data_IF_343824047887
#
_entry.id   IF_343824047887
#
_cell.length_a   1.000
_cell.length_b   1.000
_cell.length_c   1.000
_cell.angle_alpha   90.00
_cell.angle_beta   90.00
_cell.angle_gamma   90.00
#
_symmetry.space_group_name_H-M   'P 1'
#
loop_
_entity.id
_entity.type
_entity.pdbx_description
1 polymer ?
#
# COMPACT_ATOMS: atom_id res chain seq x y z
N UNK A 1 -28.28 -20.78 -34.08
CA UNK A 1 -28.48 -19.10 -33.51
C UNK A 1 -27.55 -18.43 -32.50
N UNK A 2 -28.35 -19.07 -31.18
CA UNK A 2 -27.86 -18.09 -29.86
C UNK A 2 -26.41 -18.45 -29.54
N UNK A 3 -25.94 -18.96 -29.61
CA UNK A 3 -24.53 -19.66 -28.95
C UNK A 3 -23.21 -19.17 -29.89
N UNK A 4 -24.08 -18.53 -30.83
CA UNK A 4 -22.47 -17.68 -31.89
C UNK A 4 -22.87 -16.09 -31.22
N UNK A 5 -23.88 -15.71 -31.14
CA UNK A 5 -24.22 -14.47 -30.34
C UNK A 5 -23.55 -14.42 -28.93
N UNK A 6 -23.89 -15.45 -27.73
CA UNK A 6 -23.21 -15.62 -26.74
C UNK A 6 -21.63 -15.53 -26.70
N UNK A 7 -21.39 -16.42 -27.64
CA UNK A 7 -19.81 -16.14 -27.56
C UNK A 7 -18.99 -14.62 -27.88
N UNK A 8 -20.04 -13.91 -28.69
CA UNK A 8 -19.18 -12.79 -29.45
C UNK A 8 -19.98 -11.82 -28.06
N UNK A 9 -20.25 -11.90 -27.45
CA UNK A 9 -20.95 -11.01 -26.25
C UNK A 9 -20.08 -11.68 -24.77
N UNK A 10 -19.51 -12.56 -24.98
CA UNK A 10 -18.49 -13.13 -23.73
C UNK A 10 -17.32 -12.55 -24.65
N UNK A 11 -16.38 -12.54 -25.78
CA UNK A 11 -15.61 -11.92 -26.32
C UNK A 11 -14.98 -10.44 -26.14
N UNK A 12 -16.61 -9.69 -26.16
CA UNK A 12 -16.85 -8.42 -25.95
C UNK A 12 -16.13 -8.20 -24.49
N UNK A 13 -17.48 -9.10 -23.55
CA UNK A 13 -16.84 -8.70 -22.01
C UNK A 13 -15.36 -9.21 -21.47
N UNK A 14 -14.82 -10.21 -21.69
CA UNK A 14 -13.71 -10.61 -21.62
C UNK A 14 -13.07 -10.84 -23.09
N UNK A 15 -12.16 -9.98 -23.56
CA UNK A 15 -11.13 -10.16 -24.61
C UNK A 15 -10.03 -10.49 -24.77
N UNK A 16 -9.08 -10.97 -25.36
CA UNK A 16 -7.65 -11.88 -25.19
C UNK A 16 -7.09 -10.36 -24.49
N UNK A 17 -6.07 -10.51 -23.78
CA UNK A 17 -4.88 -9.70 -24.03
C UNK A 17 -3.95 -9.43 -24.37
N UNK A 18 -3.96 -8.77 -25.27
CA UNK A 18 -2.61 -8.03 -26.10
C UNK A 18 -1.02 -7.02 -26.09
N UNK A 19 -1.35 -7.18 -25.19
CA UNK A 19 -0.33 -5.74 -24.37
C UNK A 19 -0.05 -6.67 -22.87
N UNK A 20 1.03 -7.44 -22.81
CA UNK A 20 1.96 -7.17 -21.69
C UNK A 20 2.50 -5.95 -20.41
N UNK A 21 2.16 -6.23 -19.24
CA UNK A 21 2.67 -5.23 -18.70
C UNK A 21 4.19 -5.79 -17.54
N UNK A 22 4.87 -4.46 -16.70
CA UNK A 22 5.48 -5.58 -15.50
C UNK A 22 6.91 -6.00 -16.67
N UNK A 23 6.85 -5.89 -17.90
CA UNK A 23 8.14 -6.66 -18.48
C UNK A 23 7.67 -7.71 -19.22
N UNK A 24 6.10 -8.43 -18.85
CA UNK A 24 5.66 -9.35 -19.26
C UNK A 24 5.78 -10.75 -18.89
N UNK A 25 6.24 -11.71 -19.15
CA UNK A 25 6.05 -12.72 -18.55
C UNK A 25 7.19 -12.74 -17.48
N UNK A 26 8.64 -12.71 -18.22
CA UNK A 26 9.51 -12.56 -16.97
C UNK A 26 9.66 -11.67 -16.33
N UNK A 27 9.10 -10.44 -16.77
CA UNK A 27 9.69 -9.42 -15.49
C UNK A 27 8.30 -9.71 -14.30
N UNK A 28 7.28 -10.54 -14.85
CA UNK A 28 6.10 -10.92 -14.11
C UNK A 28 6.70 -12.17 -13.05
N UNK A 29 7.37 -12.74 -13.45
CA UNK A 29 8.29 -13.84 -12.72
C UNK A 29 9.23 -13.42 -11.66
N UNK A 30 9.74 -12.25 -12.27
CA UNK A 30 10.89 -11.63 -11.80
C UNK A 30 10.19 -10.74 -10.51
N UNK A 31 9.40 -9.58 -10.50
CA UNK A 31 8.70 -9.51 -9.47
C UNK A 31 8.19 -10.35 -8.37
N UNK A 32 7.13 -11.55 -8.96
CA UNK A 32 6.87 -12.76 -7.94
C UNK A 32 8.22 -13.13 -6.61
N UNK A 33 8.99 -12.96 -7.36
CA UNK A 33 10.62 -13.43 -6.60
C UNK A 33 10.68 -12.74 -5.82
N UNK A 34 11.65 -11.29 -6.69
CA UNK A 34 11.66 -10.23 -6.17
C UNK A 34 11.48 -9.21 -4.80
N UNK A 35 9.78 -9.49 -4.77
CA UNK A 35 8.72 -8.39 -3.96
C UNK A 35 9.26 -9.03 -2.68
N UNK A 36 8.95 -10.57 -2.10
CA UNK A 36 9.12 -11.04 -0.97
C UNK A 36 10.97 -11.53 -0.85
N UNK A 37 11.60 -11.36 -1.55
CA UNK A 37 13.12 -11.40 -1.63
C UNK A 37 12.92 -10.24 -0.50
N UNK A 38 13.23 -8.95 -1.14
CA UNK A 38 12.91 -7.74 -1.17
C UNK A 38 12.46 -7.04 1.05
N UNK A 39 11.15 -7.97 0.64
CA UNK A 39 10.76 -7.76 2.08
C UNK A 39 11.06 -8.13 2.75
N UNK A 40 11.93 -9.49 3.36
CA UNK A 40 12.68 -9.87 4.05
C UNK A 40 13.74 -9.18 4.06
N UNK A 41 14.45 -9.08 2.98
CA UNK A 41 15.58 -7.93 2.81
C UNK A 41 16.03 -6.55 3.77
N UNK A 42 15.19 -6.08 3.32
CA UNK A 42 14.78 -4.86 3.91
C UNK A 42 14.67 -5.04 5.88
N UNK A 43 13.65 -5.56 5.86
CA UNK A 43 13.40 -5.96 7.38
C UNK A 43 14.52 -6.78 8.47
N UNK A 44 15.40 -7.48 7.56
CA UNK A 44 16.77 -8.16 8.25
C UNK A 44 18.11 -7.67 8.23
N UNK A 45 18.50 -7.20 6.54
CA UNK A 45 19.44 -6.18 6.71
C UNK A 45 19.31 -5.32 7.78
N UNK A 46 18.55 -4.66 8.33
CA UNK A 46 18.03 -3.58 9.38
C UNK A 46 18.13 -3.89 11.01
N UNK A 47 18.73 -4.00 11.35
CA UNK A 47 18.85 -4.74 12.57
C UNK A 47 20.01 -3.88 13.77
N UNK A 48 20.04 -3.96 15.11
CA UNK A 48 20.88 -3.28 16.24
C UNK A 48 21.89 -3.86 16.17
N UNK A 49 22.08 -5.10 15.51
CA UNK A 49 23.41 -5.96 15.63
C UNK A 49 23.86 -5.54 14.06
N UNK A 50 23.46 -4.96 13.09
CA UNK A 50 23.87 -4.41 11.50
C UNK A 50 23.79 -2.97 11.57
N UNK A 51 23.36 -2.48 12.49
CA UNK A 51 23.26 -0.73 12.57
C UNK A 51 22.71 -0.44 10.66
N UNK A 52 22.08 -1.19 9.91
CA UNK A 52 21.15 -1.27 8.39
C UNK A 52 22.67 -0.45 7.94
N UNK A 53 23.90 -0.46 7.94
CA UNK A 53 24.61 -0.65 6.96
C UNK A 53 25.18 -1.18 6.13
N UNK A 54 25.34 -0.53 4.66
CA UNK A 54 24.91 -1.51 3.55
C UNK A 54 26.32 -2.42 2.95
N UNK A 55 27.30 -3.01 4.18
CA UNK A 55 28.59 -3.55 4.07
C UNK A 55 28.39 -4.71 3.76
N UNK A 56 29.75 -5.50 3.62
CA UNK A 56 29.49 -7.03 3.71
C UNK A 56 29.45 -7.82 4.12
N UNK A 57 29.08 -7.34 5.76
CA UNK A 57 28.45 -8.25 6.94
C UNK A 57 26.97 -8.55 6.22
N UNK A 58 26.52 -7.86 5.66
CA UNK A 58 25.02 -7.79 5.00
C UNK A 58 25.13 -9.09 3.63
N UNK A 59 25.92 -9.28 3.04
CA UNK A 59 25.67 -10.71 1.85
C UNK A 59 26.26 -11.96 2.71
N UNK A 60 26.46 -12.25 4.63
CA UNK A 60 25.86 -12.87 4.93
C UNK A 60 24.74 -13.52 5.43
N UNK A 61 23.71 -13.29 4.84
CA UNK A 61 22.33 -14.03 4.30
C UNK A 61 22.16 -15.27 5.51
N UNK A 62 22.89 -16.26 5.03
CA UNK A 62 23.13 -17.02 5.79
C UNK A 62 22.82 -17.33 7.62
N UNK A 63 23.70 -16.07 8.24
CA UNK A 63 23.89 -16.05 9.49
C UNK A 63 22.70 -15.49 10.20
N UNK A 64 22.38 -14.54 9.07
CA UNK A 64 20.51 -13.77 9.59
C UNK A 64 19.49 -14.72 8.92
N UNK A 65 20.04 -15.71 8.18
CA UNK A 65 18.81 -16.62 8.45
C UNK A 65 18.71 -17.80 9.00
N UNK A 66 19.93 -18.16 9.80
CA UNK A 66 19.79 -19.09 10.54
C UNK A 66 19.76 -19.13 11.87
N UNK A 67 19.83 -17.41 12.71
CA UNK A 67 19.44 -16.86 13.35
C UNK A 67 17.68 -16.46 13.92
N UNK A 68 17.34 -16.38 12.56
CA UNK A 68 15.86 -15.43 12.26
C UNK A 68 14.44 -16.78 12.20
N UNK A 69 13.84 -16.62 13.34
CA UNK A 69 12.67 -17.64 13.07
C UNK A 69 11.67 -17.49 12.30
N UNK A 70 11.76 -17.86 10.85
CA UNK A 70 10.68 -17.05 9.67
C UNK A 70 9.74 -17.70 9.95
N UNK A 71 9.16 -19.09 10.27
CA UNK A 71 7.85 -19.51 10.15
C UNK A 71 7.37 -19.82 11.69
N UNK A 72 6.56 -19.73 11.80
CA UNK A 72 5.66 -20.00 13.55
C UNK A 72 4.42 -20.43 12.81
N UNK A 73 3.94 -21.32 13.16
CA UNK A 73 2.69 -21.77 13.25
C UNK A 73 1.68 -20.52 14.00
N UNK A 74 1.94 -20.53 15.51
CA UNK A 74 1.63 -19.50 16.08
C UNK A 74 1.31 -18.12 15.74
N UNK A 75 2.12 -17.30 14.82
CA UNK A 75 2.66 -16.37 14.20
C UNK A 75 1.08 -16.25 12.59
N UNK A 76 1.11 -17.85 12.37
CA UNK A 76 0.02 -17.67 11.47
C UNK A 76 -1.37 -17.44 11.42
N UNK A 77 -1.06 -18.23 12.83
CA UNK A 77 -2.99 -17.72 13.62
C UNK A 77 -3.17 -16.73 14.05
N UNK A 78 -1.97 -15.77 14.57
CA UNK A 78 -2.49 -14.48 14.63
C UNK A 78 -2.91 -13.55 13.88
N UNK A 79 -1.92 -13.53 12.66
CA UNK A 79 -2.01 -12.98 11.76
C UNK A 79 -3.66 -13.50 10.92
N UNK A 80 -4.24 -14.80 10.81
CA UNK A 80 -5.30 -15.10 10.61
C UNK A 80 -6.30 -14.35 11.47
N UNK A 81 -6.13 -14.26 12.71
CA UNK A 81 -6.82 -13.47 13.66
C UNK A 81 -7.22 -12.04 13.72
N UNK A 82 -6.05 -11.38 13.34
CA UNK A 82 -6.05 -10.62 12.16
C UNK A 82 -7.32 -10.08 11.40
N UNK A 83 -6.74 -10.95 10.37
CA UNK A 83 -7.67 -11.13 9.04
C UNK A 83 -9.01 -11.14 9.47
N UNK A 84 -9.26 -12.40 9.95
CA UNK A 84 -10.70 -12.54 10.52
C UNK A 84 -11.45 -11.21 11.46
N UNK A 85 -11.12 -10.65 12.21
CA UNK A 85 -11.11 -9.49 12.78
C UNK A 85 -11.27 -8.82 11.47
N UNK A 86 -10.71 -8.34 11.17
CA UNK A 86 -11.12 -7.36 10.06
C UNK A 86 -12.49 -7.49 9.29
N UNK A 87 -12.28 -8.89 9.14
CA UNK A 87 -13.85 -9.56 8.17
C UNK A 87 -14.67 -9.45 9.03
N UNK A 88 -14.56 -9.62 10.41
CA UNK A 88 -15.69 -9.40 10.68
C UNK A 88 -16.37 -7.37 11.07
N UNK A 89 -14.96 -6.84 11.47
CA UNK A 89 -14.96 -5.44 11.54
C UNK A 89 -16.10 -5.17 10.37
N UNK A 90 -15.82 -5.34 9.26
CA UNK A 90 -16.69 -5.05 7.95
C UNK A 90 -17.97 -5.63 7.62
N UNK A 91 -18.11 -6.62 8.44
CA UNK A 91 -19.39 -7.39 8.30
C UNK A 91 -20.51 -6.62 9.61
N UNK A 92 -19.82 -6.01 10.27
CA UNK A 92 -20.87 -6.07 11.71
C UNK A 92 -20.82 -4.36 11.71
N UNK A 93 -19.68 -3.76 11.63
CA UNK A 93 -19.75 -2.07 11.48
C UNK A 93 -20.89 -1.52 10.38
N UNK A 94 -21.75 -0.42 10.98
CA UNK A 94 -22.25 0.56 10.27
C UNK A 94 -21.59 1.09 8.85
N UNK A 95 -22.14 0.73 7.80
CA UNK A 95 -21.53 1.88 6.55
C UNK A 95 -22.30 2.26 5.34
N UNK A 96 -21.74 3.55 4.82
CA UNK A 96 -22.64 3.40 3.58
C UNK A 96 -22.61 2.68 2.41
N UNK A 97 -23.27 2.33 1.68
CA UNK A 97 -23.49 1.77 0.01
C UNK A 97 -23.32 2.85 -0.29
N UNK A 98 -22.25 2.41 -1.34
CA UNK A 98 -21.77 3.53 -2.75
C UNK A 98 -21.47 2.21 -4.17
N UNK A 99 -21.99 2.70 -5.17
CA UNK A 99 -22.18 2.12 -6.48
C UNK A 99 -20.99 2.64 -7.08
N UNK A 100 -19.76 1.44 -7.46
CA UNK A 100 -18.35 1.91 -7.87
C UNK A 100 -19.01 2.16 -9.47
N UNK A 101 -18.05 1.94 -10.52
CA UNK A 101 -17.91 2.31 -11.75
C UNK A 101 -19.10 1.25 -12.56
N UNK A 102 -19.32 1.98 -13.95
CA UNK A 102 -19.98 0.74 -14.89
C UNK A 102 -19.25 -0.08 -15.22
N UNK A 103 -19.36 -1.22 -15.01
CA UNK A 103 -18.29 -2.30 -15.80
C UNK A 103 -18.81 -2.50 -17.38
N UNK A 104 -17.95 -3.42 -18.48
CA UNK A 104 -18.04 -3.73 -19.52
C UNK A 104 -19.46 -4.49 -19.84
N UNK A 105 -20.30 -4.92 -18.97
CA UNK A 105 -21.11 -5.47 -19.11
C UNK A 105 -22.55 -4.74 -19.14
N UNK A 106 -22.63 -3.01 -18.71
CA UNK A 106 -23.34 -2.29 -18.27
C UNK A 106 -23.64 -2.44 -16.89
N UNK A 107 -23.14 -3.21 -16.27
CA UNK A 107 -23.79 -3.76 -14.85
C UNK A 107 -22.61 -2.38 -13.71
N UNK A 108 -23.64 -2.31 -12.78
CA UNK A 108 -22.80 -1.66 -11.65
C UNK A 108 -22.53 -2.55 -10.33
N UNK A 109 -21.29 -2.39 -9.73
CA UNK A 109 -21.16 -3.24 -8.07
C UNK A 109 -21.60 -2.32 -7.26
N UNK A 110 -22.18 -2.48 -6.31
CA UNK A 110 -22.50 -2.04 -5.16
C UNK A 110 -21.12 -2.62 -3.77
N UNK A 111 -20.72 -1.44 -2.99
CA UNK A 111 -19.48 -1.62 -1.87
C UNK A 111 -20.01 -0.62 -0.98
N UNK A 112 -19.29 -1.39 0.43
CA UNK A 112 -19.75 -1.52 1.78
C UNK A 112 -18.65 -0.79 2.27
N UNK A 113 -19.31 0.67 2.54
CA UNK A 113 -17.54 2.16 3.15
C UNK A 113 -17.90 1.93 4.35
N UNK A 114 -16.79 1.56 5.49
CA UNK A 114 -16.72 1.11 6.81
C UNK A 114 -15.81 1.44 6.93
N UNK A 115 -14.20 1.25 5.86
CA UNK A 115 -12.69 1.15 6.20
C UNK A 115 -12.01 2.58 7.66
N UNK A 116 -13.20 3.15 7.54
CA UNK A 116 -12.90 4.76 8.37
C UNK A 116 -13.43 4.23 9.94
N UNK A 117 -14.64 3.26 10.20
CA UNK A 117 -15.31 2.78 11.50
C UNK A 117 -14.22 1.78 11.62
N UNK A 118 -13.69 0.62 10.79
CA UNK A 118 -12.54 -0.23 11.49
C UNK A 118 -11.28 -0.09 12.03
N UNK A 119 -11.09 1.45 11.33
CA UNK A 119 -9.79 2.18 11.57
C UNK A 119 -10.14 2.34 13.57
N UNK A 120 -11.27 3.33 13.28
CA UNK A 120 -11.51 3.72 14.75
C UNK A 120 -12.00 2.58 15.96
N UNK A 121 -12.17 1.33 15.52
CA UNK A 121 -12.48 0.33 16.18
C UNK A 121 -11.08 -0.43 16.70
N UNK A 122 -10.23 -0.62 15.43
CA UNK A 122 -9.09 -0.90 15.91
C UNK A 122 -8.01 -0.13 16.75
N UNK A 123 -7.93 1.26 16.73
CA UNK A 123 -7.42 2.29 17.92
C UNK A 123 -7.87 2.10 18.75
N UNK A 124 -9.30 2.11 19.38
CA UNK A 124 -10.09 1.58 20.29
C UNK A 124 -9.91 0.64 21.40
N UNK A 125 -10.03 -0.57 20.28
CA UNK A 125 -9.38 -1.83 20.91
C UNK A 125 -7.56 -1.83 21.35
N UNK A 126 -7.08 -1.32 20.54
CA UNK A 126 -5.66 -1.14 21.07
C UNK A 126 -5.27 -0.34 22.09
N UNK A 127 -6.00 0.56 22.41
CA UNK A 127 -5.97 1.48 23.51
C UNK A 127 -6.62 0.51 24.84
N UNK A 128 -7.35 -0.27 24.55
CA UNK A 128 -8.05 -0.93 25.68
C UNK A 128 -7.11 -2.09 25.90
N UNK A 129 -6.56 -2.93 25.07
CA UNK A 129 -5.70 -3.74 25.19
C UNK A 129 -4.10 -3.36 25.87
N UNK A 130 -3.80 -2.02 25.46
CA UNK A 130 -2.75 -1.83 26.31
C UNK A 130 -3.11 -1.26 27.54
N UNK A 131 -4.34 -0.89 28.04
CA UNK A 131 -4.82 -0.43 29.43
C UNK A 131 -4.62 -1.38 29.99
N UNK A 132 -5.17 -2.51 29.70
CA UNK A 132 -5.72 -4.17 30.48
C UNK A 132 -4.31 -4.96 30.44
N UNK A 133 -3.16 -5.25 29.65
CA UNK A 133 -2.33 -5.75 29.83
C UNK A 133 -0.68 -4.58 29.08
N UNK A 134 -0.86 -3.74 29.38
CA UNK A 134 0.14 -3.01 29.10
C UNK A 134 0.89 -3.07 27.67
N UNK A 135 2.21 -3.04 27.23
CA UNK A 135 2.90 -2.96 26.08
C UNK A 135 3.28 -4.60 25.54
N UNK A 136 3.04 -5.58 26.67
CA UNK A 136 3.44 -6.95 26.04
C UNK A 136 2.65 -7.30 25.18
N UNK A 137 1.90 -7.14 24.56
CA UNK A 137 1.01 -8.08 23.10
C UNK A 137 1.70 -7.00 22.15
N UNK A 138 1.57 -6.05 22.32
CA UNK A 138 2.49 -5.54 20.94
C UNK A 138 3.85 -5.39 21.05
N UNK A 139 4.67 -5.97 22.31
CA UNK A 139 6.23 -6.10 21.47
C UNK A 139 6.18 -7.81 21.22
N UNK A 140 4.89 -8.11 21.52
CA UNK A 140 4.80 -9.39 20.99
C UNK A 140 4.78 -9.58 19.55
N UNK A 141 4.36 -8.83 18.85
CA UNK A 141 3.55 -8.38 17.22
C UNK A 141 5.70 -8.05 16.78
N UNK A 142 5.93 -7.33 17.35
CA UNK A 142 7.57 -6.59 17.13
C UNK A 142 8.78 -7.89 17.19
N UNK A 143 8.58 -8.83 18.44
CA UNK A 143 9.13 -9.96 17.73
C UNK A 143 9.00 -11.04 17.32
N UNK A 144 8.10 -11.20 16.72
CA UNK A 144 7.72 -12.03 15.75
C UNK A 144 7.45 -11.72 14.35
N UNK A 145 8.00 -10.21 13.93
CA UNK A 145 7.66 -9.66 12.75
C UNK A 145 8.35 -10.27 11.75
N UNK A 146 9.56 -11.20 11.75
CA UNK A 146 9.49 -11.72 10.87
C UNK A 146 8.80 -12.79 10.11
N UNK A 147 8.37 -13.84 11.35
CA UNK A 147 7.22 -14.83 11.17
C UNK A 147 5.70 -14.31 10.61
N UNK A 148 5.42 -12.96 11.02
CA UNK A 148 4.32 -12.72 10.66
C UNK A 148 4.27 -12.02 8.79
N UNK A 149 5.47 -11.57 8.89
CA UNK A 149 5.89 -11.72 6.79
C UNK A 149 5.46 -12.81 6.72
N UNK A 150 5.79 -13.99 7.22
CA UNK A 150 5.82 -15.28 6.30
C UNK A 150 4.36 -15.71 6.30
N UNK A 151 3.65 -15.11 7.55
CA UNK A 151 2.25 -15.07 7.50
C UNK A 151 1.47 -14.71 6.47
N UNK A 152 1.16 -13.49 6.25
CA UNK A 152 0.97 -12.46 5.63
C UNK A 152 1.30 -12.62 3.32
N UNK A 153 2.49 -13.15 3.78
CA UNK A 153 2.80 -13.80 2.23
C UNK A 153 2.15 -15.01 2.08
N UNK A 154 2.15 -16.15 3.03
CA UNK A 154 1.20 -17.51 2.85
C UNK A 154 -0.32 -17.02 2.25
N UNK A 155 -1.23 -15.84 3.41
CA UNK A 155 -2.27 -15.08 3.20
C UNK A 155 -2.31 -15.02 1.75
N UNK A 156 -1.59 -14.03 1.36
CA UNK A 156 -1.48 -13.30 -0.25
C UNK A 156 -1.23 -14.17 -0.95
N UNK A 157 -0.32 -15.38 -1.46
CA UNK A 157 -0.32 -16.36 -2.17
C UNK A 157 -1.54 -17.11 -2.06
N UNK A 158 -2.48 -17.36 -1.12
CA UNK A 158 -3.97 -18.16 -0.85
C UNK A 158 -4.79 -17.36 -1.26
N UNK A 159 -4.93 -16.31 -1.31
CA UNK A 159 -5.54 -15.30 -1.91
C UNK A 159 -5.77 -15.01 -3.55
N UNK A 160 -4.55 -15.08 -3.88
CA UNK A 160 -3.82 -15.10 -5.43
C UNK A 160 -4.20 -16.64 -6.01
N UNK A 161 -3.98 -17.36 -5.45
CA UNK A 161 -4.72 -18.89 -5.78
C UNK A 161 -6.00 -18.98 -6.02
N UNK A 162 -6.90 -18.86 -4.69
CA UNK A 162 -8.31 -18.63 -4.80
C UNK A 162 -8.87 -17.67 -5.81
N UNK A 163 -8.28 -16.72 -6.38
CA UNK A 163 -8.77 -15.37 -7.13
C UNK A 163 -8.71 -16.61 -8.24
N UNK A 164 -7.93 -17.01 -8.64
CA UNK A 164 -6.94 -17.23 -9.63
C UNK A 164 -8.40 -18.28 -10.58
N UNK A 165 -8.12 -19.39 -9.27
CA UNK A 165 -9.42 -20.55 -9.64
C UNK A 165 -10.62 -19.85 -9.96
N UNK A 166 -11.39 -18.94 -8.45
CA UNK A 166 -12.38 -18.40 -8.77
C UNK A 166 -12.90 -17.96 -10.33
N UNK A 167 -11.64 -17.31 -10.93
CA UNK A 167 -11.76 -16.66 -12.23
C UNK A 167 -12.57 -17.68 -13.69
N UNK A 168 -12.20 -18.62 -13.09
CA UNK A 168 -12.66 -20.32 -14.25
C UNK A 168 -13.98 -20.45 -14.41
N UNK A 169 -14.30 -19.88 -13.23
CA UNK A 169 -16.08 -19.80 -13.11
C UNK A 169 -17.05 -18.71 -14.19
N UNK A 170 -18.09 -19.55 -14.78
CA UNK A 170 -19.11 -18.68 -15.66
C UNK A 170 -19.42 -17.70 -14.92
N UNK A 171 -20.02 -16.48 -15.56
CA UNK A 171 -20.23 -14.98 -15.41
C UNK A 171 -19.14 -14.19 -14.86
N UNK A 172 -17.93 -14.57 -14.55
CA UNK A 172 -16.83 -13.46 -14.56
C UNK A 172 -16.69 -12.86 -15.34
N UNK A 173 -16.29 -11.88 -14.65
CA UNK A 173 -15.57 -10.45 -15.78
C UNK A 173 -14.65 -10.27 -15.50
N UNK A 174 -13.27 -10.92 -16.49
CA UNK A 174 -11.84 -10.83 -16.37
C UNK A 174 -11.63 -9.27 -16.65
N UNK A 175 -9.96 -9.34 -16.42
CA UNK A 175 -9.40 -7.97 -16.01
C UNK A 175 -8.66 -8.08 -17.59
N UNK A 176 -8.36 -6.32 -18.32
CA UNK A 176 -7.96 -6.46 -19.72
C UNK A 176 -6.28 -7.10 -19.56
N UNK A 177 -5.93 -6.75 -18.64
CA UNK A 177 -4.66 -7.45 -18.59
C UNK A 177 -4.36 -9.05 -18.16
N UNK A 178 -5.66 -9.76 -17.69
CA UNK A 178 -5.31 -10.62 -16.71
C UNK A 178 -5.62 -11.90 -17.76
N UNK A 179 -6.36 -11.71 -19.18
CA UNK A 179 -6.65 -12.70 -20.05
C UNK A 179 -5.77 -13.27 -21.18
N UNK A 180 -4.26 -13.66 -20.75
CA UNK A 180 -3.13 -13.70 -21.44
C UNK A 180 -3.03 -15.31 -22.50
N UNK A 181 -3.65 -15.91 -21.45
CA UNK A 181 -3.46 -17.60 -21.41
C UNK A 181 -1.88 -17.96 -20.92
N UNK A 182 -1.59 -16.89 -20.70
CA UNK A 182 -0.26 -17.93 -19.48
C UNK A 182 -0.24 -17.82 -18.03
N UNK A 183 -0.36 -18.96 -17.49
CA UNK A 183 -0.52 -19.57 -16.02
C UNK A 183 0.09 -18.74 -15.11
N UNK A 184 1.37 -18.43 -15.05
CA UNK A 184 2.30 -17.50 -14.52
C UNK A 184 1.53 -16.00 -14.35
N UNK A 185 1.62 -15.41 -15.58
CA UNK A 185 1.36 -14.10 -15.60
C UNK A 185 0.12 -13.54 -15.46
N UNK A 186 -0.95 -14.65 -15.82
CA UNK A 186 -2.63 -14.41 -15.40
C UNK A 186 -2.79 -14.83 -13.33
N UNK A 187 -1.83 -15.66 -13.38
CA UNK A 187 -2.22 -15.39 -11.80
C UNK A 187 -1.47 -14.26 -10.83
N UNK A 188 -0.09 -13.66 -11.92
CA UNK A 188 0.48 -12.55 -11.07
C UNK A 188 -0.42 -11.29 -11.13
N UNK A 189 -0.86 -10.59 -11.99
CA UNK A 189 -1.53 -9.97 -12.43
C UNK A 189 -3.11 -9.66 -12.35
N UNK A 190 -3.44 -11.37 -11.96
CA UNK A 190 -4.97 -11.62 -11.75
C UNK A 190 -5.75 -11.49 -13.09
N UNK A 191 -6.77 -12.49 -13.16
CA UNK A 191 -7.59 -12.59 -13.86
C UNK A 191 -8.71 -11.73 -13.97
N UNK A 192 -8.93 -12.49 -12.52
CA UNK A 192 -10.55 -11.46 -12.25
C UNK A 192 -10.43 -10.48 -12.14
N UNK A 193 -11.68 -9.46 -12.23
CA UNK A 193 -11.40 -8.08 -12.24
C UNK A 193 -11.96 -7.69 -10.94
N UNK A 194 -12.80 -8.04 -10.46
CA UNK A 194 -13.44 -7.77 -8.84
C UNK A 194 -14.03 -9.35 -8.23
N UNK A 195 -13.26 -9.84 -7.71
CA UNK A 195 -13.13 -11.04 -7.20
C UNK A 195 -14.36 -11.06 -5.94
N UNK A 196 -15.38 -11.61 -5.84
CA UNK A 196 -16.76 -11.38 -5.05
C UNK A 196 -16.59 -13.09 -3.97
N UNK A 197 -17.26 -12.68 -3.36
CA UNK A 197 -18.19 -13.76 -2.00
C UNK A 197 -19.31 -12.92 -1.80
N UNK A 198 -20.41 -13.19 -2.41
CA UNK A 198 -21.23 -12.95 -2.41
C UNK A 198 -21.23 -11.12 -2.02
N UNK A 199 -21.58 -10.41 -1.75
CA UNK A 199 -21.44 -8.56 -1.24
C UNK A 199 -19.85 -8.42 -0.76
N UNK A 200 -19.31 -9.31 -0.34
CA UNK A 200 -17.75 -9.24 0.09
C UNK A 200 -16.95 -8.97 -1.13
N UNK A 201 -16.15 -7.92 -1.46
CA UNK A 201 -15.05 -7.78 -2.94
C UNK A 201 -14.00 -7.18 -2.22
N UNK A 202 -12.83 -8.90 -2.38
CA UNK A 202 -11.71 -9.52 -2.11
C UNK A 202 -10.57 -8.09 -2.07
N UNK A 203 -10.80 -7.55 -3.24
CA UNK A 203 -9.88 -6.63 -3.66
C UNK A 203 -10.02 -5.15 -2.96
N UNK A 204 -11.20 -4.64 -2.70
CA UNK A 204 -11.64 -3.21 -1.99
C UNK A 204 -11.39 -3.64 -0.49
N UNK A 205 -11.18 -5.13 -0.14
CA UNK A 205 -11.35 -4.70 1.37
C UNK A 205 -9.78 -5.12 1.62
N UNK A 206 -9.00 -5.62 0.45
CA UNK A 206 -7.45 -5.91 0.69
C UNK A 206 -7.22 -4.59 0.63
N UNK A 207 -7.23 -3.82 -0.22
CA UNK A 207 -6.40 -3.02 -0.73
C UNK A 207 -6.34 -1.47 0.74
N UNK A 208 -7.49 -1.48 1.29
CA UNK A 208 -7.63 -0.41 2.23
C UNK A 208 -7.66 -1.32 4.11
N UNK A 209 -7.86 -2.30 4.17
CA UNK A 209 -8.47 -2.91 5.54
C UNK A 209 -6.74 -3.24 6.36
N UNK A 210 -6.75 -4.76 5.77
CA UNK A 210 -5.62 -5.85 6.51
C UNK A 210 -4.30 -5.08 5.83
N UNK A 211 -4.03 -3.90 5.08
CA UNK A 211 -2.47 -3.36 4.64
C UNK A 211 -2.36 -2.39 5.64
N UNK A 212 -3.48 -1.15 5.07
CA UNK A 212 -3.48 0.12 5.74
C UNK A 212 -3.75 0.35 7.76
N UNK A 213 -4.51 -0.53 7.74
CA UNK A 213 -4.59 -0.22 9.39
C UNK A 213 -3.99 -1.23 9.87
N UNK A 214 -3.41 -2.19 9.39
CA UNK A 214 -2.37 -3.08 10.13
C UNK A 214 -0.68 -2.41 10.20
N UNK A 215 -0.55 -1.16 8.61
CA UNK A 215 0.68 -0.55 8.79
C UNK A 215 0.41 0.44 10.08
N UNK A 216 -0.74 0.94 10.32
CA UNK A 216 -0.64 2.22 11.65
C UNK A 216 -0.42 1.43 12.75
N UNK A 217 -1.12 0.02 13.14
CA UNK A 217 -0.97 -0.80 14.48
C UNK A 217 0.59 -0.97 14.70
N UNK A 218 1.19 -1.33 13.40
CA UNK A 218 3.06 -2.17 13.07
C UNK A 218 3.80 -0.69 14.10
N UNK A 219 3.56 0.56 12.96
CA UNK A 219 4.00 1.55 13.75
C UNK A 219 3.91 2.00 15.28
N UNK A 220 3.00 2.05 15.62
CA UNK A 220 2.11 1.86 16.78
C UNK A 220 2.98 0.86 17.93
N UNK A 221 3.15 -0.86 17.89
CA UNK A 221 3.74 -1.52 18.25
C UNK A 221 5.84 -1.00 18.20
N UNK A 222 6.12 -0.29 17.15
CA UNK A 222 7.64 0.39 16.94
C UNK A 222 8.17 1.16 18.26
N UNK A 223 6.71 2.84 18.04
CA UNK A 223 7.15 3.44 19.21
C UNK A 223 6.92 2.52 20.42
N UNK A 224 5.76 1.71 20.77
CA UNK A 224 6.34 0.88 22.22
C UNK A 224 7.60 0.43 22.12
N UNK A 225 8.11 -0.46 21.32
CA UNK A 225 9.01 -0.99 21.54
C UNK A 225 10.12 0.21 21.83
N UNK A 226 10.65 1.09 21.47
CA UNK A 226 11.40 2.29 21.99
C UNK A 226 11.02 3.04 23.10
N UNK A 227 10.14 2.52 23.46
CA UNK A 227 9.49 3.19 24.98
C UNK A 227 9.58 2.20 26.24
N UNK A 228 9.61 0.87 25.65
CA UNK A 228 10.38 -0.20 26.35
C UNK A 228 11.51 0.23 26.54
N UNK A 229 12.54 -0.28 25.51
CA UNK A 229 13.53 -0.03 25.74
C UNK A 229 14.49 1.02 26.34
N UNK A 230 13.98 2.43 26.01
CA UNK A 230 14.79 3.88 26.49
C UNK A 230 13.68 4.17 27.57
N UNK A 231 12.59 3.85 27.54
CA UNK A 231 11.96 4.45 28.57
C UNK A 231 10.97 5.72 28.55
N UNK A 232 11.21 6.55 27.37
CA UNK A 232 10.54 7.13 26.56
C UNK A 232 10.89 7.46 24.90
N UNK A 233 9.73 7.95 24.16
CA UNK A 233 9.71 8.23 22.84
C UNK A 233 10.60 9.30 22.19
N UNK A 234 11.07 9.04 21.09
CA UNK A 234 12.01 10.29 20.98
C UNK A 234 11.10 11.40 20.11
N UNK A 235 11.48 12.66 19.38
CA UNK A 235 10.52 13.45 18.73
C UNK A 235 10.62 13.15 17.02
N UNK A 236 12.26 12.18 16.76
CA UNK A 236 11.50 11.34 15.36
C UNK A 236 10.56 10.31 15.25
N UNK A 237 10.69 9.77 16.13
CA UNK A 237 9.88 8.57 16.04
C UNK A 237 8.33 9.21 16.10
N UNK A 238 8.07 9.44 17.04
CA UNK A 238 6.50 10.61 16.99
C UNK A 238 6.07 10.94 16.07
N UNK A 239 6.87 12.03 15.36
CA UNK A 239 6.71 12.73 14.27
C UNK A 239 6.19 12.13 13.28
N UNK A 240 7.41 10.56 12.97
CA UNK A 240 7.09 9.90 11.66
C UNK A 240 5.73 8.73 12.38
N UNK A 241 6.01 8.41 13.18
CA UNK A 241 4.08 8.06 13.59
C UNK A 241 2.56 8.75 13.24
N UNK A 242 2.99 9.74 13.79
CA UNK A 242 2.32 10.95 13.81
C UNK A 242 1.55 11.23 11.99
N UNK A 243 3.04 11.01 11.00
CA UNK A 243 2.68 11.49 10.02
C UNK A 243 2.28 10.08 8.81
N UNK A 244 2.36 9.39 9.24
CA UNK A 244 2.35 7.66 8.77
C UNK A 244 0.87 7.09 9.48
N UNK A 245 0.25 7.85 10.50
CA UNK A 245 -1.36 7.46 10.92
C UNK A 245 -1.83 8.36 10.48
N UNK A 246 -1.62 9.87 10.07
CA UNK A 246 -2.63 10.84 9.44
C UNK A 246 -2.67 10.60 8.13
N UNK A 247 -1.73 9.77 7.16
CA UNK A 247 -1.88 9.65 6.26
C UNK A 247 -2.92 7.75 6.06
N UNK A 248 -2.87 7.34 6.57
CA UNK A 248 -3.96 5.84 7.01
C UNK A 248 -5.30 6.71 7.32
N UNK A 249 -5.11 7.70 8.28
CA UNK A 249 -6.19 7.76 8.56
C UNK A 249 -7.15 8.74 7.36
N UNK A 250 -6.33 9.74 6.65
CA UNK A 250 -7.05 10.61 5.81
C UNK A 250 -7.66 9.02 4.24
N UNK A 251 -6.76 8.14 4.35
CA UNK A 251 -6.96 6.98 3.22
C UNK A 251 -8.20 6.72 3.67
N UNK A 252 -8.39 6.19 4.98
CA UNK A 252 -9.66 4.93 5.44
C UNK A 252 -10.57 6.47 5.55
N UNK A 253 -10.72 7.62 5.87
CA UNK A 253 -11.66 8.74 5.99
C UNK A 253 -12.10 8.77 4.40
N UNK A 254 -11.65 9.06 3.14
CA UNK A 254 -11.66 9.42 2.19
C UNK A 254 -11.92 7.93 1.03
N UNK A 255 -12.40 7.09 1.93
CA UNK A 255 -12.48 5.75 0.88
C UNK A 255 -13.15 5.62 0.04
N UNK A 256 -14.08 6.63 -0.82
CA UNK A 256 -14.75 6.55 -1.55
C UNK A 256 -13.69 6.54 -2.84
N UNK A 257 -12.37 7.24 -2.75
CA UNK A 257 -11.77 7.45 -3.85
C UNK A 257 -11.08 6.43 -4.43
N UNK A 258 -11.20 5.45 -3.74
CA UNK A 258 -10.49 3.85 -4.58
C UNK A 258 -11.07 3.53 -5.37
N UNK A 259 -12.79 3.74 -5.26
CA UNK A 259 -13.25 3.16 -7.02
C UNK A 259 -12.88 4.20 -7.91
N UNK A 260 -12.13 5.15 -7.46
CA UNK A 260 -11.86 5.70 -9.24
C UNK A 260 -10.47 5.09 -10.02
N UNK A 261 -9.90 4.47 -8.87
CA UNK A 261 -8.32 3.83 -8.77
C UNK A 261 -7.91 2.75 -9.87
N UNK A 262 -7.17 2.71 -10.49
CA UNK A 262 -6.99 2.01 -11.47
C UNK A 262 -6.73 0.32 -11.06
N UNK A 263 -6.34 0.34 -10.00
CA UNK A 263 -6.12 -1.10 -9.42
C UNK A 263 -7.76 -1.69 -9.41
N UNK A 264 -8.75 -0.70 -8.98
CA UNK A 264 -10.10 -1.40 -8.90
C UNK A 264 -11.15 -1.13 -10.01
N UNK A 265 -10.73 -0.26 -10.87
CA UNK A 265 -11.51 -0.57 -12.59
C UNK A 265 -10.61 -1.05 -13.43
N UNK A 266 -9.34 -1.70 -13.44
CA UNK A 266 -9.18 -1.88 -14.78
C UNK A 266 -8.32 -3.64 -14.14
N UNK A 267 -7.67 -3.35 -13.15
CA UNK A 267 -6.58 -3.86 -13.06
C UNK A 267 -6.95 -5.42 -12.35
N UNK A 268 -6.38 -6.81 -12.46
CA UNK A 268 -6.85 -7.81 -11.92
C UNK A 268 -6.42 -8.22 -10.28
N UNK A 269 -7.60 -8.65 -9.58
CA UNK A 269 -6.52 -9.10 -8.26
C UNK A 269 -5.94 -10.92 -8.33
N UNK A 270 -4.38 -10.56 -8.56
CA UNK A 270 -3.33 -11.83 -8.81
C UNK A 270 -2.48 -11.23 -7.34
N UNK A 271 -1.48 -11.96 -7.45
CA UNK A 271 -0.54 -11.95 -6.58
C UNK A 271 -0.12 -10.39 -5.96
N UNK A 272 0.25 -9.66 -7.61
CA UNK A 272 1.06 -8.16 -7.33
C UNK A 272 -0.02 -7.58 -6.45
N UNK A 273 -1.42 -7.55 -6.67
CA UNK A 273 -2.10 -6.73 -5.57
C UNK A 273 -2.24 -7.58 -4.27
N UNK A 274 -2.39 -8.69 -4.10
CA UNK A 274 -2.36 -9.41 -3.12
C UNK A 274 -1.34 -9.58 -2.05
N UNK A 275 -0.09 -9.18 -2.80
CA UNK A 275 1.49 -9.38 -1.86
C UNK A 275 1.62 -8.03 -1.54
N UNK A 276 0.84 -7.08 -2.32
CA UNK A 276 1.21 -5.21 -2.27
C UNK A 276 0.31 -4.85 -1.11
N UNK A 277 -0.79 -5.23 -1.15
CA UNK A 277 -1.61 -4.72 0.21
C UNK A 277 -1.68 -5.45 1.44
N UNK A 278 -1.04 -7.33 1.27
CA UNK A 278 -1.32 -7.90 3.00
C UNK A 278 0.29 -7.45 3.21
N UNK A 279 1.04 -7.97 2.40
CA UNK A 279 2.60 -7.60 2.65
C UNK A 279 3.91 -6.57 2.56
N UNK A 280 3.51 -6.26 1.46
CA UNK A 280 4.78 -5.19 0.94
C UNK A 280 4.33 -3.62 1.83
N UNK A 281 2.90 -3.54 1.80
CA UNK A 281 2.80 -1.84 2.61
C UNK A 281 2.91 -1.63 3.85
N UNK A 282 2.41 -2.89 5.09
CA UNK A 282 2.54 -2.86 5.74
C UNK A 282 3.99 -3.23 6.25
N UNK A 283 4.99 -4.09 6.24
CA UNK A 283 6.37 -4.46 6.19
C UNK A 283 7.11 -3.48 5.67
N UNK A 284 6.55 -2.99 4.78
CA UNK A 284 7.87 -2.10 4.18
C UNK A 284 7.96 -0.27 4.61
N UNK A 285 6.53 -0.43 4.76
CA UNK A 285 6.22 1.32 5.01
C UNK A 285 6.43 1.70 6.33
N UNK A 286 6.84 0.79 7.55
CA UNK A 286 6.72 0.55 8.90
C UNK A 286 8.35 0.66 8.98
N UNK A 287 9.12 0.41 8.35
CA UNK A 287 10.81 0.42 8.34
C UNK A 287 11.28 1.63 8.52
N UNK A 288 11.14 2.63 9.06
CA UNK A 288 11.42 4.38 9.05
C UNK A 288 11.60 3.84 10.71
N UNK A 289 9.96 3.58 11.31
CA UNK A 289 9.67 3.33 12.81
C UNK A 289 10.49 2.30 13.38
N UNK A 290 10.43 0.84 12.68
CA UNK A 290 11.39 -0.17 12.24
C UNK A 290 12.59 0.70 13.06
N UNK A 291 13.62 1.05 12.45
CA UNK A 291 14.81 1.82 12.85
C UNK A 291 14.93 2.87 13.05
N UNK A 292 14.13 3.94 13.56
CA UNK A 292 13.86 4.20 14.83
C UNK A 292 13.88 3.71 16.36
N UNK A 293 13.38 2.82 16.22
CA UNK A 293 12.62 2.02 17.80
C UNK A 293 14.22 1.62 18.46
N UNK A 294 15.53 1.40 17.78
CA UNK A 294 16.52 1.05 18.01
C UNK A 294 17.33 2.01 18.00
N UNK A 295 17.65 3.30 17.42
CA UNK A 295 18.20 4.59 17.10
C UNK A 295 16.80 5.63 17.60
N UNK A 296 17.29 5.58 19.22
CA UNK A 296 16.49 7.13 19.20
C UNK A 296 17.36 8.76 18.79
N UNK A 297 16.91 9.15 17.70
CA UNK A 297 17.38 10.10 17.25
C UNK A 297 16.34 11.53 17.91
N UNK A 298 16.90 12.36 18.78
CA UNK A 298 16.45 13.64 19.00
C UNK A 298 17.05 14.65 18.16
N UNK A 299 15.67 14.92 17.31
CA UNK A 299 15.81 16.56 16.09
C UNK A 299 15.72 17.78 16.70
N UNK A 300 16.68 18.71 16.69
CA UNK A 300 16.54 19.63 17.04
C UNK A 300 15.51 20.53 16.84
N UNK A 301 15.00 22.17 17.32
CA UNK A 301 13.92 22.76 17.24
C UNK A 301 14.30 23.16 15.53
N UNK A 302 15.43 23.37 14.88
CA UNK A 302 15.33 23.77 13.90
C UNK A 302 14.71 22.73 12.46
N UNK A 303 15.41 21.23 12.77
CA UNK A 303 15.52 20.26 11.85
C UNK A 303 13.86 19.91 12.34
N UNK A 304 13.02 19.71 13.37
CA UNK A 304 12.03 19.23 13.17
C UNK A 304 11.09 20.74 12.49
N UNK A 305 11.19 22.03 12.65
CA UNK A 305 9.93 23.01 11.90
C UNK A 305 10.53 22.29 10.38
N UNK A 306 11.85 21.93 9.97
CA UNK A 306 11.91 21.95 8.29
C UNK A 306 10.88 20.65 8.17
N UNK A 307 11.34 19.57 8.94
CA UNK A 307 10.21 18.64 8.50
C UNK A 307 8.74 18.83 8.64
N UNK A 308 8.44 19.15 9.34
CA UNK A 308 6.85 19.71 9.60
C UNK A 308 6.91 20.41 8.23
N UNK A 309 7.05 21.55 7.94
CA UNK A 309 7.85 22.38 6.71
C UNK A 309 7.40 21.81 5.42
N UNK A 310 8.13 20.30 5.28
CA UNK A 310 8.36 19.94 4.41
C UNK A 310 7.06 18.92 3.89
N UNK A 311 6.67 18.07 5.54
CA UNK A 311 5.23 17.39 5.35
C UNK A 311 3.81 18.32 5.05
N UNK A 312 4.07 19.53 6.00
CA UNK A 312 2.71 20.36 5.62
C UNK A 312 2.81 20.63 4.21
N UNK A 313 3.45 20.64 3.04
CA UNK A 313 3.48 21.68 2.42
C UNK A 313 3.52 20.37 1.32
N UNK A 314 4.28 19.32 1.31
CA UNK A 314 3.85 17.94 0.44
C UNK A 314 2.26 17.51 0.47
N UNK A 315 1.91 17.36 2.13
CA UNK A 315 0.56 16.96 2.31
C UNK A 315 -0.33 18.08 1.22
N UNK A 316 -0.38 19.32 1.71
CA UNK A 316 -1.36 20.19 1.04
C UNK A 316 -1.26 20.52 -0.71
N UNK A 317 0.09 20.04 -1.41
CA UNK A 317 -0.01 19.96 -2.95
C UNK A 317 -0.68 18.64 -2.85
N UNK A 318 -0.67 17.30 -3.03
CA UNK A 318 -1.44 16.51 -2.48
C UNK A 318 -3.10 16.20 -2.41
N UNK A 319 -3.52 16.97 -1.34
CA UNK A 319 -5.11 17.32 -1.11
C UNK A 319 -4.92 17.91 -2.24
N UNK A 320 -4.88 19.09 -2.94
CA UNK A 320 -5.41 19.85 -3.84
C UNK A 320 -5.50 19.39 -4.73
N UNK A 321 -4.12 18.79 -5.63
CA UNK A 321 -4.27 17.70 -6.81
C UNK A 321 -5.07 16.65 -6.97
N UNK A 322 -5.19 16.24 -5.86
CA UNK A 322 -6.47 14.85 -5.80
C UNK A 322 -7.86 15.40 -5.57
N UNK A 323 -8.22 16.64 -5.11
CA UNK A 323 -9.25 17.42 -5.24
C UNK A 323 -9.42 17.76 -6.18
N UNK A 324 -8.71 18.51 -7.38
CA UNK A 324 -8.76 18.66 -8.67
C UNK A 324 -9.13 17.95 -9.80
N UNK A 325 -8.38 16.72 -9.51
CA UNK A 325 -8.41 15.42 -10.45
C UNK A 325 -9.27 14.65 -10.06
N UNK A 326 -10.26 14.80 -8.59
CA UNK A 326 -11.47 14.01 -8.22
C UNK A 326 -12.73 14.75 -9.08
N UNK A 327 -12.37 16.13 -8.67
CA UNK A 327 -13.83 17.04 -9.26
C UNK A 327 -13.84 17.28 -10.86
N UNK A 328 -12.79 17.49 -11.54
CA UNK A 328 -12.56 17.14 -12.77
C UNK A 328 -13.60 15.71 -13.33
N UNK A 329 -12.61 14.40 -13.05
CA UNK A 329 -13.55 13.42 -13.25
C UNK A 329 -15.31 13.07 -13.13
N UNK A 330 -15.45 13.79 -12.18
CA UNK A 330 -17.15 13.92 -11.43
C UNK A 330 -17.81 14.56 -12.34
N UNK A 331 -16.98 16.00 -13.34
CA UNK A 331 -17.47 16.74 -14.21
C UNK A 331 -18.17 15.84 -15.52
N UNK A 332 -16.39 15.10 -15.57
CA UNK A 332 -17.02 14.55 -17.19
C UNK A 332 -17.98 13.67 -17.07
N UNK A 333 -18.23 12.99 -15.73
CA UNK A 333 -19.27 11.93 -15.92
C UNK A 333 -21.13 12.45 -16.31
N UNK A 334 -20.99 14.24 -15.55
CA UNK A 334 -22.05 14.77 -15.92
C UNK A 334 -22.04 16.07 -17.02
N UNK A 335 -22.21 15.56 -17.95
CA UNK A 335 -22.25 16.73 -18.84
C UNK A 335 -22.89 17.46 -19.42
N UNK A 336 -24.41 17.69 -18.32
CA UNK A 336 -25.44 18.62 -18.55
C UNK A 336 -24.78 20.29 -18.30
N UNK A 337 -23.98 20.14 -17.56
CA UNK A 337 -23.07 21.61 -16.88
C UNK A 337 -22.21 22.39 -17.90
N UNK A 338 -22.75 22.55 -19.39
CA UNK A 338 -21.75 22.60 -20.80
C UNK A 338 -21.86 24.34 -20.65
N UNK A 339 -22.28 25.07 -19.42
CA UNK A 339 -22.96 26.41 -20.01
C UNK A 339 -21.49 27.45 -19.48
N UNK A 340 -20.69 27.61 -19.99
CA UNK A 340 -19.87 28.56 -19.85
C UNK A 340 -18.18 28.04 -19.58
N UNK A 341 -17.76 27.66 -20.60
CA UNK A 341 -15.92 27.63 -21.00
C UNK A 341 -15.44 28.90 -21.98
N UNK A 342 -14.99 29.66 -21.22
CA UNK A 342 -13.64 30.45 -21.74
C UNK A 342 -12.62 31.01 -20.57
N UNK A 343 -12.90 31.09 -19.86
CA UNK A 343 -11.95 32.06 -18.66
C UNK A 343 -11.02 31.07 -17.76
N UNK A 344 -10.50 29.99 -18.52
CA UNK A 344 -9.56 29.09 -17.82
C UNK A 344 -8.76 28.33 -18.61
N UNK A 345 -8.91 28.51 -19.26
CA UNK A 345 -7.43 27.85 -20.44
C UNK A 345 -6.27 28.36 -20.83
N UNK A 346 -6.10 29.57 -20.35
CA UNK A 346 -4.75 30.57 -20.33
C UNK A 346 -3.66 30.80 -19.17
N UNK A 347 -4.05 29.28 -18.36
CA UNK A 347 -3.54 29.63 -16.88
C UNK A 347 -2.97 28.22 -16.58
N UNK A 348 -3.39 27.27 -17.55
CA UNK A 348 -3.01 25.82 -17.53
C UNK A 348 -1.35 25.28 -18.00
N UNK A 349 -1.43 26.45 -19.05
CA UNK A 349 -0.51 26.26 -19.61
C UNK A 349 1.49 26.29 -19.36
N UNK A 350 1.65 26.86 -18.02
CA UNK A 350 2.60 27.09 -17.86
C UNK A 350 3.35 26.45 -16.27
N UNK A 351 2.14 25.03 -16.53
CA UNK A 351 2.96 24.12 -14.98
C UNK A 351 2.44 22.94 -15.29
N UNK A 352 2.03 22.22 -16.55
CA UNK A 352 1.39 21.34 -16.82
C UNK A 352 1.76 20.78 -18.34
N UNK A 353 2.92 20.49 -18.66
CA UNK A 353 3.00 20.18 -20.16
C UNK A 353 2.36 19.13 -20.55
N UNK A 354 1.70 19.34 -21.79
CA UNK A 354 0.87 18.81 -22.61
C UNK A 354 0.78 17.28 -22.49
N UNK A 355 -0.41 16.73 -21.47
CA UNK A 355 -1.62 15.59 -22.54
C UNK A 355 -1.03 14.58 -22.99
N UNK A 356 0.40 13.73 -22.26
CA UNK A 356 0.74 12.04 -22.99
C UNK A 356 0.99 11.87 -21.65
N UNK A 357 0.41 11.54 -20.28
CA UNK A 357 0.85 11.11 -19.29
C UNK A 357 -0.05 10.54 -18.40
N UNK A 358 -0.98 9.75 -19.19
CA UNK A 358 -2.08 8.92 -18.45
C UNK A 358 -1.89 7.62 -17.98
N UNK A 359 -0.52 7.28 -18.32
CA UNK A 359 0.06 5.75 -18.46
C UNK A 359 1.09 5.41 -17.41
N UNK A 360 1.64 6.38 -16.73
CA UNK A 360 2.48 6.34 -15.59
C UNK A 360 2.27 6.93 -13.76
N UNK A 361 0.89 7.44 -14.26
CA UNK A 361 1.00 8.16 -12.32
C UNK A 361 0.03 7.39 -11.65
N UNK A 362 -0.20 5.78 -12.00
CA UNK A 362 -1.09 5.22 -10.84
C UNK A 362 0.05 4.36 -10.37
N UNK A 363 -0.03 4.15 -9.06
CA UNK A 363 1.24 2.96 -8.14
C UNK A 363 2.36 3.67 -7.55
N UNK A 364 2.29 4.59 -7.21
CA UNK A 364 3.62 5.60 -6.62
C UNK A 364 2.77 6.14 -5.69
N UNK A 365 2.35 5.73 -4.37
CA UNK A 365 2.39 6.62 -3.21
C UNK A 365 2.79 7.52 -3.21
N UNK A 366 3.29 8.79 -3.07
CA UNK A 366 3.80 9.81 -3.35
C UNK A 366 4.22 10.45 -2.03
N UNK A 367 3.32 10.04 -1.04
CA UNK A 367 3.51 9.96 0.47
C UNK A 367 5.04 9.35 1.00
N UNK A 368 5.67 8.08 0.99
CA UNK A 368 6.14 6.91 1.55
C UNK A 368 7.41 7.50 0.78
N UNK A 369 7.56 7.83 -0.40
CA UNK A 369 9.00 8.28 -1.02
C UNK A 369 9.74 9.31 -0.18
N UNK A 370 9.03 10.11 1.05
CA UNK A 370 10.05 11.49 1.33
C UNK A 370 10.62 11.31 2.62
N UNK A 371 10.22 10.09 3.22
CA UNK A 371 10.84 9.44 4.26
C UNK A 371 12.27 9.18 4.30
N UNK A 372 12.68 8.48 3.06
CA UNK A 372 14.03 8.34 2.42
C UNK A 372 15.21 8.79 2.46
N UNK A 373 14.01 9.85 2.37
CA UNK A 373 15.79 11.20 1.89
C UNK A 373 16.23 11.35 3.33
N UNK A 374 15.55 11.42 4.46
CA UNK A 374 15.98 11.87 5.48
C UNK A 374 17.30 11.30 6.39
N UNK A 375 17.24 9.93 5.74
CA UNK A 375 17.63 8.49 6.70
C UNK A 375 19.26 8.60 6.28
N UNK A 376 19.67 9.33 5.39
CA UNK A 376 20.94 9.68 5.13
C UNK A 376 21.72 10.87 5.72
N UNK A 377 20.95 11.69 6.28
CA UNK A 377 21.87 12.50 6.66
C UNK A 377 22.59 12.54 8.39
N UNK A 378 23.31 11.55 8.29
CA UNK A 378 24.62 11.43 8.82
C UNK A 378 25.58 11.74 8.71
N UNK A 379 26.58 12.68 9.53
CA UNK A 379 27.74 13.77 9.20
C UNK A 379 28.72 13.30 8.45
N UNK A 380 28.93 12.21 8.19
CA UNK A 380 30.23 11.23 8.06
C UNK A 380 30.30 10.78 6.54
N UNK A 381 29.20 10.96 5.85
CA UNK A 381 29.54 10.15 4.16
C UNK A 381 29.08 11.53 3.35
N UNK A 382 30.92 11.90 2.81
CA UNK A 382 31.15 13.03 2.00
C UNK A 382 30.01 13.02 0.56
N UNK A 383 29.22 13.40 0.27
CA UNK A 383 29.02 14.01 -1.09
C UNK A 383 28.01 15.21 -1.29
N UNK A 384 28.13 16.52 -0.59
CA UNK A 384 27.77 17.63 -0.45
C UNK A 384 28.76 19.21 -0.48
N UNK A 385 30.38 18.74 -0.04
CA UNK A 385 31.46 19.62 0.31
C UNK A 385 31.82 20.01 -1.68
N UNK A 386 31.70 19.42 -2.48
CA UNK A 386 32.55 19.33 -3.79
C UNK A 386 31.34 20.10 -5.00
N UNK A 387 30.01 20.54 -4.76
CA UNK A 387 29.24 21.40 -5.38
C UNK A 387 29.31 22.76 -5.50
N UNK A 388 30.07 23.24 -4.59
CA UNK A 388 29.28 24.54 -3.98
C UNK A 388 31.41 25.18 -3.84
N UNK A 389 32.37 24.66 -4.27
CA UNK A 389 33.67 25.49 -4.30
C UNK A 389 34.08 25.72 -5.95
N UNK A 390 33.68 26.89 -6.73
CA UNK A 390 34.05 27.63 -8.05
C UNK A 390 35.16 28.65 -6.63
N UNK A 391 36.73 28.52 -7.31
CA UNK A 391 37.66 29.61 -7.11
C UNK A 391 37.40 31.03 -7.69
N UNK A 392 37.07 31.70 -7.42
CA UNK A 392 37.02 33.71 -8.10
C UNK A 392 38.33 33.59 -7.75
N UNK A 393 39.68 33.82 -8.10
CA UNK A 393 40.37 34.32 -8.47
C UNK A 393 41.45 34.78 -9.38
N UNK A 394 41.45 35.77 -10.62
CA UNK A 394 42.12 35.93 -11.83
C UNK A 394 41.33 36.18 -12.75
#
# INVERSE_FOLDING_TARGET
MGQATEATKRAVVNPRTTEFEFGGRIGALGVTLLVPFFTYWLNLACTPQTGCLLGHKILDLRTLWNSTKLFSLEACYVYLGWYMYLVLCWLVLPGRWIDGTVLRDGTRLSYKINAFSTLMCTVSLAALVYVRWGDSPFLYVVNHYAELITASLIMSISQAVYCYWCSFQPGRILALGGNSGNVIYDWFIGRELNPRIASFDIKTFNEMRPGLILWALLDFCWVLKQVHEFGKPSNSILLAFIFQFWYVFDAEYNEDIIFTQMDITTDGFGFMLSVGDLTWVPFTYSLQLAYLSFVPLHLSNFELVLVLTVQLVGYGIFRISNEEKNAFRRRSENPKVHGNQKGYEAFDLWLVGPVKASKLLGGLDYGVGMVFAYGNLHPNHILLRDLFCHPIDA
#
